data_IF_598597293660
#
_entry.id   IF_598597293660
#
_cell.length_a   1.000
_cell.length_b   1.000
_cell.length_c   1.000
_cell.angle_alpha   90.00
_cell.angle_beta   90.00
_cell.angle_gamma   90.00
#
_symmetry.space_group_name_H-M   'P 1'
#
loop_
_entity.id
_entity.type
_entity.pdbx_description
1 polymer ?
#
# COMPACT_ATOMS: atom_id res chain seq x y z
N UNK A 1 18.84 -12.71 10.52
CA UNK A 1 18.01 -12.03 8.90
C UNK A 1 16.71 -12.34 9.29
N UNK A 2 15.73 -11.74 9.74
CA UNK A 2 14.14 -11.53 9.18
C UNK A 2 13.38 -11.07 8.33
N UNK A 3 13.04 -11.74 7.46
CA UNK A 3 12.88 -11.29 6.32
C UNK A 3 11.93 -10.22 6.15
N UNK A 4 12.55 -9.44 5.54
CA UNK A 4 11.88 -7.90 4.51
C UNK A 4 10.30 -7.92 4.22
N UNK A 5 9.66 -8.91 4.41
CA UNK A 5 8.69 -9.65 3.88
C UNK A 5 7.30 -10.02 4.74
N UNK A 6 7.86 -9.62 5.99
CA UNK A 6 6.84 -10.44 7.22
C UNK A 6 5.43 -9.35 7.16
N UNK A 7 5.05 -8.32 6.30
CA UNK A 7 4.19 -7.29 6.13
C UNK A 7 2.98 -8.51 5.20
N UNK A 8 3.60 -8.93 3.88
CA UNK A 8 2.52 -9.50 3.16
C UNK A 8 1.28 -9.98 3.55
N UNK A 9 1.29 -11.01 4.69
CA UNK A 9 0.06 -11.93 5.20
C UNK A 9 -1.04 -10.35 5.82
N UNK A 10 -0.68 -9.58 6.06
CA UNK A 10 -1.20 -8.07 6.81
C UNK A 10 -1.79 -7.42 5.41
N UNK A 11 -0.89 -7.40 4.40
CA UNK A 11 -1.26 -6.40 3.42
C UNK A 11 -2.57 -7.35 2.28
N UNK A 12 -2.60 -9.03 2.65
CA UNK A 12 -3.51 -9.88 1.85
C UNK A 12 -5.33 -8.79 3.07
N UNK A 13 -5.05 -9.43 3.92
CA UNK A 13 -5.85 -8.96 5.22
C UNK A 13 -6.98 -7.74 4.57
N UNK A 14 -5.53 -6.70 4.70
CA UNK A 14 -6.40 -5.73 3.89
C UNK A 14 -7.16 -5.12 2.68
N UNK A 15 -6.81 -6.45 1.58
CA UNK A 15 -7.15 -6.00 0.29
C UNK A 15 -8.39 -6.90 0.54
N UNK A 16 -8.46 -8.21 1.49
CA UNK A 16 -9.67 -8.59 1.49
C UNK A 16 -10.89 -8.06 2.02
N UNK A 17 -10.49 -6.90 2.93
CA UNK A 17 -11.81 -6.51 3.41
C UNK A 17 -12.19 -4.99 2.90
N UNK A 18 -10.94 -4.73 2.14
CA UNK A 18 -11.86 -3.70 0.84
C UNK A 18 -12.46 -4.50 -0.03
N UNK A 19 -12.04 -5.41 -0.40
CA UNK A 19 -13.20 -6.21 -1.33
C UNK A 19 -14.42 -6.48 -0.80
N UNK A 20 -14.49 -6.34 0.33
CA UNK A 20 -15.77 -6.97 0.90
C UNK A 20 -16.72 -6.01 1.31
N UNK A 21 -15.78 -4.27 1.42
CA UNK A 21 -16.45 -3.04 1.37
C UNK A 21 -16.79 -2.58 0.36
N UNK A 22 -16.75 -3.62 -1.22
CA UNK A 22 -17.42 -2.89 -2.36
C UNK A 22 -15.99 -1.86 -2.83
N UNK A 23 -14.95 -2.06 -2.50
CA UNK A 23 -13.91 -1.64 -3.13
C UNK A 23 -12.82 -2.31 -3.99
N UNK A 24 -13.77 -3.51 -4.67
CA UNK A 24 -13.10 -4.40 -5.53
C UNK A 24 -12.07 -3.76 -6.51
N UNK A 25 -12.55 -3.21 -7.43
CA UNK A 25 -11.47 -2.78 -8.20
C UNK A 25 -10.67 -1.88 -7.85
N UNK A 26 -10.22 -0.90 -6.76
CA UNK A 26 -9.12 -0.52 -6.11
C UNK A 26 -8.25 -1.22 -5.37
N UNK A 27 -8.94 -2.22 -4.74
CA UNK A 27 -8.18 -3.60 -4.25
C UNK A 27 -7.56 -4.42 -5.13
N UNK A 28 -8.16 -5.08 -6.22
CA UNK A 28 -7.35 -5.48 -7.16
C UNK A 28 -6.29 -4.45 -7.69
N UNK A 29 -6.08 -3.44 -8.13
CA UNK A 29 -5.44 -2.63 -8.38
C UNK A 29 -4.18 -2.28 -7.16
N UNK A 30 -4.63 -2.52 -5.72
CA UNK A 30 -3.23 -2.57 -4.99
C UNK A 30 -2.27 -4.04 -4.44
N UNK A 31 -3.42 -4.92 -5.14
CA UNK A 31 -3.54 -6.45 -4.97
C UNK A 31 -1.85 -6.67 -6.26
N UNK A 32 -2.42 -6.09 -7.65
CA UNK A 32 -1.59 -6.54 -8.93
C UNK A 32 -0.09 -5.58 -8.63
N UNK A 33 -0.50 -3.88 -8.03
CA UNK A 33 0.72 -3.68 -7.80
C UNK A 33 1.56 -3.90 -6.52
N UNK A 34 1.35 -4.63 -5.33
CA UNK A 34 1.92 -5.00 -4.18
C UNK A 34 2.51 -6.46 -4.61
N UNK A 35 2.18 -7.20 -5.36
CA UNK A 35 2.81 -8.56 -5.72
C UNK A 35 3.17 -8.79 -6.95
N UNK A 36 3.59 -7.19 -7.95
CA UNK A 36 3.75 -7.82 -9.02
C UNK A 36 5.24 -7.96 -9.22
N UNK A 37 5.44 -9.19 -9.75
CA UNK A 37 6.79 -10.17 -9.50
C UNK A 37 7.74 -9.59 -9.85
N UNK A 38 8.18 -8.15 -9.69
CA UNK A 38 9.94 -7.73 -10.30
C UNK A 38 11.05 -6.98 -10.22
N UNK A 39 10.78 -7.01 -8.32
CA UNK A 39 11.77 -6.72 -7.35
C UNK A 39 12.02 -7.51 -6.23
N UNK A 40 13.16 -7.98 -6.22
CA UNK A 40 13.69 -8.44 -5.17
C UNK A 40 14.40 -7.69 -4.48
N UNK A 41 13.60 -7.63 -2.54
CA UNK A 41 14.18 -6.91 -1.92
C UNK A 41 13.69 -5.65 -0.98
N UNK A 42 14.41 -4.76 -0.71
CA UNK A 42 13.79 -3.09 -0.39
C UNK A 42 13.12 -2.60 -1.31
N UNK A 43 12.89 -2.47 -2.61
CA UNK A 43 12.78 -1.88 -3.66
C UNK A 43 11.25 -2.10 -3.85
N UNK A 44 10.85 -3.26 -3.52
CA UNK A 44 9.17 -4.45 -3.40
C UNK A 44 8.59 -3.45 -2.50
N UNK A 45 9.19 -3.14 -1.06
CA UNK A 45 8.78 -2.79 -0.04
C UNK A 45 8.32 -1.20 -0.46
N UNK A 46 9.04 -0.50 -1.01
CA UNK A 46 9.52 1.18 -1.31
C UNK A 46 7.95 0.88 -2.07
N UNK A 47 7.90 0.23 -3.33
CA UNK A 47 6.33 0.39 -4.49
C UNK A 47 5.34 -0.20 -3.72
N UNK A 48 5.32 -1.36 -2.54
CA UNK A 48 3.93 -1.35 -2.19
C UNK A 48 3.88 -0.43 -1.30
N UNK A 49 4.89 0.14 -0.55
CA UNK A 49 4.57 1.90 0.33
C UNK A 49 3.74 2.53 -0.48
N UNK A 50 4.05 2.86 -1.61
CA UNK A 50 3.70 3.51 -2.85
C UNK A 50 1.91 3.65 -3.13
N UNK A 51 1.77 2.23 -3.13
CA UNK A 51 0.77 1.68 -3.70
C UNK A 51 -0.28 1.81 -2.07
N UNK A 52 0.19 1.74 -1.08
CA UNK A 52 -1.00 1.92 -0.15
C UNK A 52 -1.05 3.64 -0.16
N UNK A 53 -0.20 3.89 0.12
CA UNK A 53 -0.76 5.17 -0.01
C UNK A 53 -1.74 6.06 -1.24
N UNK A 54 -1.31 5.65 -2.08
CA UNK A 54 -2.41 5.76 -3.33
C UNK A 54 -3.82 5.55 -3.31
N UNK A 55 -3.49 3.91 -2.72
CA UNK A 55 -4.73 3.60 -2.71
C UNK A 55 -5.84 4.06 -1.37
N UNK A 56 -4.87 5.00 -0.23
CA UNK A 56 -5.46 5.16 0.40
C UNK A 56 -5.95 6.93 -0.11
N UNK A 57 -5.31 7.74 -0.78
CA UNK A 57 -5.57 8.83 -1.19
C UNK A 57 -7.09 8.16 -2.15
N UNK A 58 -7.08 7.34 -3.06
CA UNK A 58 -8.10 6.95 -3.89
C UNK A 58 -9.62 6.88 -2.92
N UNK A 59 -9.59 6.18 -1.61
CA UNK A 59 -10.15 5.58 -1.03
C UNK A 59 -11.00 6.40 -0.18
N UNK A 60 -9.95 7.00 0.48
CA UNK A 60 -10.25 8.22 1.96
C UNK A 60 -11.38 7.74 3.06
N UNK A 61 -12.34 8.27 3.08
CA UNK A 61 -13.63 8.21 4.06
C UNK A 61 -14.19 6.54 4.01
N UNK A 62 -14.05 6.25 2.74
CA UNK A 62 -14.26 4.76 2.46
C UNK A 62 -14.08 3.59 3.25
N UNK A 63 -12.63 3.99 3.28
CA UNK A 63 -11.87 3.04 3.60
C UNK A 63 -12.62 2.42 5.23
N UNK A 64 -12.61 0.93 5.49
CA UNK A 64 -12.90 0.32 6.58
C UNK A 64 -11.75 0.83 7.61
N UNK A 65 -12.55 0.87 9.10
CA UNK A 65 -11.47 1.45 10.31
C UNK A 65 -10.27 0.34 10.20
N UNK A 66 -10.35 -0.72 10.09
CA UNK A 66 -10.22 -1.93 10.58
C UNK A 66 -8.80 -2.05 9.22
N UNK A 67 -9.35 -1.59 8.07
CA UNK A 67 -8.35 -2.19 7.03
C UNK A 67 -7.15 -0.63 7.05
N UNK A 68 -7.99 0.33 7.14
CA UNK A 68 -7.31 1.42 7.77
C UNK A 68 -5.99 1.32 8.61
N UNK A 69 -6.33 0.49 9.74
CA UNK A 69 -5.46 -0.16 10.81
C UNK A 69 -4.29 -0.94 10.25
N UNK A 70 -4.72 -1.52 9.34
CA UNK A 70 -3.68 -2.67 8.98
C UNK A 70 -2.97 -2.51 8.00
N UNK A 71 -3.51 -1.50 7.03
CA UNK A 71 -2.47 -0.33 6.26
C UNK A 71 -1.52 0.24 6.76
N UNK A 72 -2.06 1.37 8.02
CA UNK A 72 -1.35 1.96 8.94
C UNK A 72 -0.09 0.90 9.32
N UNK A 73 -0.03 -0.23 10.07
CA UNK A 73 0.63 -1.11 10.49
C UNK A 73 1.74 -1.55 9.07
N UNK A 74 1.44 -1.82 8.25
CA UNK A 74 2.46 -1.93 6.99
C UNK A 74 3.67 -0.98 6.66
N UNK A 75 2.66 0.48 6.74
CA UNK A 75 3.79 1.17 6.49
C UNK A 75 4.62 1.44 7.52
N UNK A 76 4.38 1.74 8.55
CA UNK A 76 4.95 1.66 9.53
C UNK A 76 6.54 0.37 9.65
N UNK A 77 5.95 -0.46 9.07
CA UNK A 77 7.39 -1.73 8.50
C UNK A 77 7.78 -1.19 7.09
N UNK A 78 7.23 -0.91 6.24
CA UNK A 78 7.91 -0.27 5.38
C UNK A 78 8.94 0.65 5.52
N UNK A 79 8.31 1.84 6.35
CA UNK A 79 9.06 3.04 7.01
C UNK A 79 10.47 2.71 7.68
N UNK A 80 10.67 2.00 8.08
CA UNK A 80 11.92 1.48 8.17
C UNK A 80 13.04 0.75 7.84
N UNK A 81 12.85 0.90 6.28
CA UNK A 81 13.41 0.80 5.13
C UNK A 81 13.69 1.59 4.44
N UNK A 82 12.22 2.27 4.19
CA UNK A 82 11.90 3.80 3.25
C UNK A 82 11.18 5.00 4.52
N UNK A 83 12.12 5.68 5.19
CA UNK A 83 12.10 6.62 5.85
C UNK A 83 10.87 7.74 5.20
N UNK A 84 10.80 8.10 4.25
CA UNK A 84 9.96 8.91 2.94
C UNK A 84 8.23 8.38 2.83
N UNK A 85 8.53 7.08 3.19
CA UNK A 85 6.84 6.64 3.45
C UNK A 85 6.12 6.09 4.16
N UNK A 86 6.54 7.02 5.35
CA UNK A 86 5.66 7.06 6.53
C UNK A 86 3.76 6.95 6.94
N UNK A 87 3.41 7.34 7.39
CA UNK A 87 1.74 7.40 7.31
C UNK A 87 1.71 8.90 6.95
N UNK A 88 0.59 9.11 6.24
CA UNK A 88 0.62 10.30 5.75
C UNK A 88 1.39 11.13 5.13
N UNK A 89 2.46 10.30 4.26
CA UNK A 89 2.89 10.91 3.81
C UNK A 89 3.03 11.17 2.06
N UNK A 90 2.07 12.71 2.01
CA UNK A 90 1.65 13.26 0.51
C UNK A 90 2.39 13.57 -0.59
N UNK A 91 3.34 13.99 -0.69
CA UNK A 91 4.87 14.39 -1.64
C UNK A 91 4.99 13.05 -2.74
N UNK A 92 5.29 11.84 -2.19
CA UNK A 92 5.09 10.69 -3.07
C UNK A 92 4.40 10.78 -3.85
N UNK A 93 2.65 10.36 -3.30
CA UNK A 93 1.95 10.20 -4.05
C UNK A 93 1.76 10.69 -5.50
N UNK A 94 1.78 12.00 -5.50
CA UNK A 94 1.84 12.84 -6.44
C UNK A 94 2.06 13.05 -7.70
N UNK A 95 4.08 12.54 -7.34
CA UNK A 95 4.92 12.10 -8.22
C UNK A 95 4.85 11.18 -8.76
N UNK A 96 3.82 10.22 -8.09
CA UNK A 96 3.80 8.64 -8.40
C UNK A 96 2.36 8.16 -9.52
N UNK A 97 1.48 9.20 -8.59
CA UNK A 97 0.12 8.78 -9.52
C UNK A 97 0.06 9.91 -11.12
N UNK A 98 1.14 10.99 -10.79
CA UNK A 98 1.35 11.49 -12.01
C UNK A 98 2.22 10.62 -13.36
N UNK A 99 3.21 9.90 -12.50
CA UNK A 99 3.91 8.95 -13.55
C UNK A 99 3.10 8.34 -14.37
N UNK A 100 1.70 7.74 -13.77
CA UNK A 100 0.99 6.69 -14.17
C UNK A 100 -0.53 7.72 -14.86
N UNK A 101 -1.00 8.72 -14.72
CA UNK A 101 -1.77 9.59 -15.88
C UNK A 101 -3.53 9.49 -14.35
N UNK A 102 -2.73 9.19 -13.31
CA UNK A 102 -4.40 9.32 -12.53
C UNK A 102 -4.40 10.76 -11.82
N UNK A 103 -4.81 11.82 -13.02
CA UNK A 103 -4.15 13.18 -12.94
C UNK A 103 -5.92 13.95 -12.43
#
# INVERSE_FOLDING_TARGET
>A
MTATNDFYPTLRRAIALAREAGLADAADALESRAFAAFTTGSEAAGETGLAILAFRAQTGSRLPPEAARLLDACQTEIAKVWPRLRPGWRGAVWRWLGRWGLG
#
